data_IF_977245469826
#
_entry.id   IF_977245469826
#
_cell.length_a   1.000
_cell.length_b   1.000
_cell.length_c   1.000
_cell.angle_alpha   90.00
_cell.angle_beta   90.00
_cell.angle_gamma   90.00
#
_symmetry.space_group_name_H-M   'P 1'
#
loop_
_entity.id
_entity.type
_entity.pdbx_description
1 polymer ?
#
# COMPACT_ATOMS: atom_id res chain seq x y z
N UNK A 1 -10.26 2.06 -7.55
CA UNK A 1 -9.26 2.93 -7.18
C UNK A 1 -9.32 4.31 -7.06
N UNK A 2 -8.95 4.95 -6.17
CA UNK A 2 -9.75 6.09 -5.22
C UNK A 2 -8.62 7.19 -5.96
N UNK A 3 -7.33 6.56 -6.14
CA UNK A 3 -6.35 7.53 -6.68
C UNK A 3 -5.89 7.34 -7.83
N UNK A 4 -5.18 8.00 -8.85
CA UNK A 4 -4.47 8.04 -10.50
C UNK A 4 -3.36 8.24 -10.32
N UNK A 5 -2.27 7.80 -11.24
CA UNK A 5 -1.16 8.55 -11.64
C UNK A 5 -1.93 9.61 -12.01
N UNK A 6 -0.64 10.61 -11.76
CA UNK A 6 -0.68 11.66 -12.53
C UNK A 6 -0.35 11.82 -14.44
N UNK A 7 0.05 10.80 -14.90
CA UNK A 7 -0.07 10.89 -16.46
C UNK A 7 -1.27 9.81 -16.54
N UNK A 8 -1.64 9.48 -17.80
CA UNK A 8 -2.77 8.55 -18.30
C UNK A 8 -2.76 8.08 -19.96
N UNK A 9 -1.45 7.40 -19.86
CA UNK A 9 -1.78 6.92 -21.29
C UNK A 9 -2.62 5.23 -20.86
N UNK A 10 -2.72 5.32 -22.58
CA UNK A 10 -3.54 3.63 -22.55
C UNK A 10 -3.08 2.74 -21.95
N UNK A 11 -3.84 1.57 -21.28
CA UNK A 11 -3.23 0.29 -21.34
C UNK A 11 -2.62 -0.47 -22.31
N UNK A 12 -1.38 -0.90 -21.86
CA UNK A 12 -1.61 -2.46 -23.23
C UNK A 12 -2.10 -3.57 -22.90
N UNK A 13 -2.50 -3.87 -23.62
CA UNK A 13 -3.46 -5.65 -23.74
C UNK A 13 -2.23 -6.23 -22.82
N UNK A 14 -3.15 -6.66 -22.38
CA UNK A 14 -2.62 -7.61 -20.46
C UNK A 14 -1.67 -7.44 -19.82
N UNK A 15 -1.17 -5.72 -19.73
CA UNK A 15 -0.28 -5.23 -18.86
C UNK A 15 -1.44 -4.84 -17.39
N UNK A 16 -0.47 -5.58 -16.19
CA UNK A 16 -0.86 -5.19 -14.97
C UNK A 16 -1.10 -4.40 -14.71
N UNK A 17 -1.98 -3.95 -13.71
CA UNK A 17 -2.45 -2.36 -13.14
C UNK A 17 -1.23 -1.99 -12.58
N UNK A 18 -0.26 -2.40 -11.87
CA UNK A 18 0.69 -2.21 -11.11
C UNK A 18 1.99 -1.62 -12.10
N UNK A 19 2.04 -2.59 -13.07
CA UNK A 19 2.99 -1.81 -14.55
C UNK A 19 2.56 -0.61 -15.31
N UNK A 20 1.14 -0.71 -15.56
CA UNK A 20 0.71 0.57 -15.93
C UNK A 20 1.18 1.66 -15.03
N UNK A 21 0.52 1.65 -13.80
CA UNK A 21 0.85 3.01 -12.79
C UNK A 21 2.20 3.27 -12.44
N UNK A 22 3.10 2.10 -13.02
CA UNK A 22 4.92 2.28 -12.71
C UNK A 22 5.17 3.37 -14.17
N UNK A 23 4.62 3.02 -15.56
CA UNK A 23 5.28 3.33 -16.79
C UNK A 23 4.24 5.17 -17.02
N UNK A 24 3.18 5.44 -15.54
CA UNK A 24 2.75 6.46 -15.80
C UNK A 24 3.17 7.52 -15.18
N UNK A 25 4.61 6.51 -13.80
CA UNK A 25 5.21 7.61 -12.88
C UNK A 25 6.93 7.18 -13.21
N UNK A 26 7.35 7.40 -14.62
CA UNK A 26 8.60 7.21 -14.57
C UNK A 26 9.83 8.45 -13.59
N UNK A 27 10.11 7.70 -12.87
CA UNK A 27 10.66 8.53 -11.55
C UNK A 27 11.88 8.90 -12.28
N UNK A 28 12.41 10.00 -11.82
CA UNK A 28 13.87 10.09 -12.40
C UNK A 28 14.84 9.90 -10.61
N UNK A 29 15.43 8.77 -11.34
CA UNK A 29 16.54 8.08 -10.29
C UNK A 29 17.43 9.22 -9.57
N UNK A 30 17.83 9.82 -10.69
CA UNK A 30 19.10 10.87 -10.00
C UNK A 30 18.61 12.47 -9.08
N UNK A 31 17.07 12.07 -8.78
CA UNK A 31 16.35 13.33 -8.13
C UNK A 31 15.53 12.33 -6.91
N UNK A 32 16.42 11.47 -6.11
CA UNK A 32 16.10 10.43 -5.51
C UNK A 32 14.78 10.69 -4.48
N UNK A 33 13.90 10.23 -4.31
CA UNK A 33 13.25 10.28 -2.70
C UNK A 33 12.96 8.76 -1.99
N UNK A 34 13.03 8.78 -0.44
CA UNK A 34 12.83 10.01 0.24
C UNK A 34 13.99 11.27 0.92
N UNK A 35 14.83 10.91 -0.07
CA UNK A 35 16.37 11.62 -0.01
C UNK A 35 16.58 12.20 -1.13
N UNK A 36 17.53 13.50 -0.95
CA UNK A 36 18.10 13.99 -2.71
C UNK A 36 19.56 13.20 -1.89
N UNK A 37 20.50 13.27 -2.86
CA UNK A 37 21.70 13.41 -3.05
C UNK A 37 22.62 13.56 -1.65
N UNK A 38 21.70 14.88 -1.58
CA UNK A 38 22.88 15.73 -0.27
C UNK A 38 22.43 14.90 0.93
N UNK A 39 21.58 14.10 0.77
CA UNK A 39 20.42 13.32 2.17
C UNK A 39 19.44 14.25 2.99
N UNK A 40 19.02 15.16 2.11
CA UNK A 40 18.45 15.96 2.36
C UNK A 40 16.72 15.65 2.19
N UNK A 41 15.92 16.01 3.39
CA UNK A 41 14.57 15.02 3.28
C UNK A 41 13.93 15.94 1.44
N UNK A 42 13.47 15.41 0.64
CA UNK A 42 12.89 15.70 -0.62
C UNK A 42 11.34 14.98 -0.82
N UNK A 43 10.43 16.06 -0.23
CA UNK A 43 9.09 15.59 -0.10
C UNK A 43 8.21 14.73 -1.47
N UNK A 44 8.83 14.68 -2.49
CA UNK A 44 7.96 13.84 -3.40
C UNK A 44 9.11 13.56 -4.64
N UNK A 45 8.46 12.69 -5.64
CA UNK A 45 9.15 12.83 -7.05
C UNK A 45 9.24 13.39 -7.59
N UNK A 46 10.58 13.71 -8.61
CA UNK A 46 10.52 14.09 -9.88
C UNK A 46 9.43 12.60 -11.33
N UNK A 47 8.72 13.28 -11.21
CA UNK A 47 8.08 12.26 -12.73
C UNK A 47 8.91 12.80 -14.08
N UNK A 48 9.57 12.15 -15.13
CA UNK A 48 9.68 12.51 -16.25
C UNK A 48 9.06 12.44 -17.67
N UNK A 49 9.20 13.23 -18.44
CA UNK A 49 8.32 13.00 -19.91
C UNK A 49 9.38 13.48 -20.82
N UNK A 50 8.55 12.82 -22.06
CA UNK A 50 9.72 12.66 -23.54
C UNK A 50 8.80 13.42 -24.38
N UNK A 51 7.44 14.20 -24.04
CA UNK A 51 6.94 14.84 -24.87
C UNK A 51 7.70 15.96 -25.66
N UNK A 52 7.23 16.69 -26.60
CA UNK A 52 7.35 17.78 -27.68
C UNK A 52 6.32 18.88 -27.27
N UNK A 53 6.31 19.95 -27.82
CA UNK A 53 6.35 20.57 -27.73
C UNK A 53 4.44 21.17 -28.38
N UNK A 54 4.77 20.35 -29.71
CA UNK A 54 3.66 20.01 -30.24
C UNK A 54 2.45 19.17 -29.83
N UNK A 55 3.08 18.20 -28.84
CA UNK A 55 1.94 17.34 -28.40
C UNK A 55 2.20 17.13 -26.85
N UNK A 56 1.63 18.48 -26.06
CA UNK A 56 2.69 18.37 -24.50
C UNK A 56 1.64 17.30 -24.02
N UNK A 57 2.06 16.49 -22.89
CA UNK A 57 1.71 15.53 -21.83
C UNK A 57 0.77 15.90 -21.02
N UNK A 58 -0.51 16.47 -20.20
CA UNK A 58 -1.32 16.69 -19.42
C UNK A 58 -0.62 16.17 -18.23
N UNK A 59 -0.61 17.02 -17.38
CA UNK A 59 -0.32 16.10 -15.84
C UNK A 59 -1.85 16.88 -15.13
N UNK A 60 -2.27 15.79 -14.70
CA UNK A 60 -3.74 15.21 -14.13
C UNK A 60 -4.08 15.02 -13.08
N UNK A 61 -5.38 15.56 -12.29
CA UNK A 61 -5.66 15.19 -10.84
C UNK A 61 -5.62 13.80 -10.59
N UNK A 62 -4.86 13.46 -9.64
CA UNK A 62 -5.57 11.98 -8.89
C UNK A 62 -6.16 11.73 -8.48
N UNK A 63 -6.87 12.61 -7.68
CA UNK A 63 -7.86 12.76 -7.42
C UNK A 63 -8.94 13.65 -6.78
N UNK A 64 -10.09 13.47 -7.18
CA UNK A 64 -11.28 14.58 -6.75
C UNK A 64 -10.55 15.73 -5.35
N UNK A 65 -10.54 16.70 -5.65
CA UNK A 65 -9.83 17.74 -4.82
C UNK A 65 -10.50 19.15 -5.27
N UNK A 66 -9.87 20.14 -4.11
CA UNK A 66 -10.34 21.71 -4.27
C UNK A 66 -8.86 22.43 -4.64
N UNK A 67 -9.02 23.37 -5.34
CA UNK A 67 -7.56 24.16 -5.63
C UNK A 67 -7.04 25.50 -4.07
N UNK A 68 -6.30 24.85 -3.55
CA UNK A 68 -5.85 25.90 -2.28
C UNK A 68 -4.72 26.58 -2.37
N UNK A 69 -4.20 26.61 -3.60
CA UNK A 69 -2.41 27.13 -4.09
C UNK A 69 -2.77 26.86 -5.45
N UNK A 70 -2.23 28.12 -6.09
CA UNK A 70 -1.72 28.01 -7.73
C UNK A 70 -1.05 29.10 -7.67
N UNK A 71 0.37 28.09 -8.71
CA UNK A 71 1.55 29.91 -9.53
C UNK A 71 0.91 29.57 -11.06
N UNK A 72 0.19 30.17 -11.78
CA UNK A 72 0.71 30.27 -12.84
C UNK A 72 2.48 30.34 -13.35
N UNK A 73 2.23 29.42 -14.52
CA UNK A 73 4.14 29.29 -14.72
C UNK A 73 4.31 30.71 -15.32
N UNK A 74 6.25 31.08 -15.23
CA UNK A 74 6.69 32.50 -15.89
C UNK A 74 7.10 31.48 -17.12
N UNK A 75 7.17 32.83 -17.91
CA UNK A 75 8.05 33.44 -19.36
C UNK A 75 8.88 32.84 -19.27
N UNK A 76 9.82 32.20 -20.48
CA UNK A 76 10.51 31.42 -20.87
C UNK A 76 12.31 32.40 -20.87
N UNK A 77 11.91 33.48 -21.06
CA UNK A 77 12.64 34.75 -20.50
C UNK A 77 13.41 34.34 -19.27
N UNK A 78 12.14 34.33 -17.96
CA UNK A 78 12.34 34.08 -16.53
C UNK A 78 12.79 33.16 -16.06
N UNK A 79 12.33 31.87 -16.65
CA UNK A 79 12.75 30.85 -16.90
C UNK A 79 14.34 30.66 -16.99
N UNK A 80 14.73 30.92 -17.72
CA UNK A 80 16.16 31.32 -18.81
C UNK A 80 17.10 31.75 -17.85
N UNK A 81 16.49 32.97 -17.02
CA UNK A 81 17.17 33.90 -15.89
C UNK A 81 17.40 33.27 -14.72
N UNK A 82 18.21 33.87 -13.53
CA UNK A 82 18.57 33.38 -11.95
C UNK A 82 17.00 34.49 -12.16
N UNK A 83 16.16 33.07 -10.72
CA UNK A 83 17.03 32.37 -10.20
C UNK A 83 16.56 31.19 -10.56
N UNK A 84 16.01 31.13 -11.32
CA UNK A 84 15.58 30.30 -11.83
C UNK A 84 16.11 29.22 -12.98
N UNK A 85 17.15 29.55 -13.30
CA UNK A 85 18.04 28.56 -14.06
C UNK A 85 19.30 28.80 -13.22
N UNK A 86 19.40 28.59 -11.94
CA UNK A 86 20.56 28.24 -11.22
C UNK A 86 21.46 27.21 -11.70
N UNK A 87 20.65 25.87 -11.74
CA UNK A 87 21.13 24.34 -12.24
C UNK A 87 20.84 24.41 -13.20
N UNK A 88 20.03 25.10 -14.01
CA UNK A 88 19.33 24.62 -15.56
C UNK A 88 17.92 24.97 -15.55
N UNK A 89 17.52 25.02 -15.86
CA UNK A 89 16.10 26.20 -16.95
C UNK A 89 15.14 24.79 -16.27
N UNK A 90 14.57 25.57 -15.41
CA UNK A 90 13.48 24.81 -14.44
C UNK A 90 12.13 26.01 -14.29
N UNK A 91 11.00 25.05 -14.79
CA UNK A 91 9.86 26.31 -14.85
C UNK A 91 9.09 26.27 -13.17
N UNK A 92 8.37 27.37 -13.18
CA UNK A 92 8.07 27.73 -11.68
C UNK A 92 6.24 27.53 -11.57
N UNK A 93 5.41 26.90 -12.39
CA UNK A 93 4.12 26.96 -12.41
C UNK A 93 3.71 25.71 -11.29
N UNK A 94 2.73 25.95 -10.31
CA UNK A 94 2.27 24.76 -9.64
C UNK A 94 0.83 24.51 -9.31
N UNK A 95 0.27 23.60 -8.71
CA UNK A 95 -0.83 23.71 -8.30
C UNK A 95 -0.97 22.88 -7.39
N UNK A 96 -1.78 23.15 -5.82
CA UNK A 96 -2.11 22.61 -4.65
C UNK A 96 -3.47 22.13 -4.48
N UNK A 97 -3.87 21.10 -4.64
CA UNK A 97 -4.92 20.25 -4.61
C UNK A 97 -5.42 19.79 -3.47
N UNK A 98 -6.33 20.23 -2.50
CA UNK A 98 -6.43 19.69 -1.08
C UNK A 98 -7.65 18.58 -1.76
N UNK A 99 -7.80 17.47 -0.88
CA UNK A 99 -8.49 16.17 -1.09
C UNK A 99 -9.04 15.83 0.40
N UNK A 100 -10.24 14.78 0.35
CA UNK A 100 -11.51 14.51 1.46
C UNK A 100 -11.69 13.29 0.98
N UNK A 101 -11.74 11.98 2.01
CA UNK A 101 -11.53 11.30 1.38
C UNK A 101 -12.06 10.04 2.55
N UNK A 102 -13.34 9.28 2.91
CA UNK A 102 -13.32 8.67 3.77
C UNK A 102 -12.52 7.12 3.62
N UNK A 103 -11.96 6.46 4.84
CA UNK A 103 -10.75 5.43 4.61
C UNK A 103 -11.64 3.99 5.44
N UNK A 104 -12.51 4.58 5.96
CA UNK A 104 -13.49 3.24 7.25
C UNK A 104 -14.46 3.93 7.25
N UNK A 105 -15.13 3.27 8.93
CA UNK A 105 -16.20 3.50 9.30
C UNK A 105 -16.03 5.52 10.56
N UNK A 106 -16.65 6.31 10.05
CA UNK A 106 -16.21 7.17 10.58
C UNK A 106 -14.86 7.99 10.83
N UNK A 107 -14.09 7.49 9.53
CA UNK A 107 -12.14 7.67 9.40
C UNK A 107 -12.49 8.63 8.19
N UNK A 108 -12.38 10.07 8.06
CA UNK A 108 -12.09 10.42 7.51
C UNK A 108 -10.66 11.01 6.97
N UNK A 109 -10.05 11.28 5.92
CA UNK A 109 -8.77 11.86 5.74
C UNK A 109 -8.85 12.89 4.91
N UNK A 110 -7.90 13.95 5.46
CA UNK A 110 -7.64 14.97 4.56
C UNK A 110 -6.21 15.27 4.15
N UNK A 111 -5.93 15.17 2.82
CA UNK A 111 -4.27 15.00 2.12
C UNK A 111 -4.18 16.04 0.90
N UNK A 112 -3.46 16.16 0.52
CA UNK A 112 -2.96 17.28 -0.29
C UNK A 112 -2.14 16.64 -1.73
N UNK A 113 -2.15 17.13 -2.60
CA UNK A 113 -1.37 16.84 -3.92
C UNK A 113 -1.07 18.31 -4.56
N UNK A 114 0.84 17.90 -4.35
CA UNK A 114 1.14 18.81 -4.77
C UNK A 114 2.01 18.72 -6.45
N UNK A 115 1.98 19.18 -7.80
CA UNK A 115 2.21 19.12 -8.71
C UNK A 115 3.35 20.84 -9.18
N UNK A 116 4.22 20.03 -9.61
CA UNK A 116 5.35 21.74 -9.43
C UNK A 116 6.55 21.63 -10.95
N UNK A 117 6.66 22.82 -11.46
CA UNK A 117 7.54 22.80 -12.37
C UNK A 117 6.58 22.37 -13.64
N UNK A 118 5.36 23.17 -13.62
CA UNK A 118 4.45 23.20 -14.29
C UNK A 118 4.19 24.61 -15.85
N UNK A 119 4.71 23.73 -17.09
CA UNK A 119 4.88 25.43 -17.88
C UNK A 119 3.93 26.00 -18.86
N UNK A 120 3.97 26.79 -19.42
CA UNK A 120 3.00 27.21 -20.42
C UNK A 120 1.89 27.84 -19.55
N UNK A 121 0.91 27.25 -19.79
CA UNK A 121 -0.68 27.65 -18.53
C UNK A 121 -0.99 26.33 -17.89
N UNK A 122 -1.26 26.53 -16.78
CA UNK A 122 -2.46 25.57 -15.90
C UNK A 122 -3.61 25.50 -16.93
N UNK A 123 -4.24 24.53 -16.22
CA UNK A 123 -5.56 24.24 -17.10
C UNK A 123 -6.77 25.53 -16.85
N UNK A 124 -7.44 25.83 -17.63
CA UNK A 124 -8.68 27.19 -17.10
C UNK A 124 -9.43 26.75 -16.52
N UNK A 125 -9.43 25.35 -15.52
CA UNK A 125 -10.57 25.07 -14.43
C UNK A 125 -9.28 25.37 -13.45
N UNK A 126 -8.26 25.37 -13.26
CA UNK A 126 -7.49 25.78 -12.17
C UNK A 126 -7.62 27.82 -11.69
N UNK A 127 -8.47 27.68 -10.64
CA UNK A 127 -8.77 29.08 -9.44
C UNK A 127 -9.17 28.82 -8.85
N UNK A 128 -9.20 29.80 -7.94
CA UNK A 128 -9.10 29.90 -6.16
C UNK A 128 -10.41 28.84 -5.97
N UNK A 129 -10.28 28.30 -4.69
CA UNK A 129 -11.46 27.31 -4.69
C UNK A 129 -12.37 26.43 -5.93
N UNK A 130 -11.46 26.39 -6.63
CA UNK A 130 -12.16 25.31 -7.64
C UNK A 130 -12.44 23.85 -7.48
N UNK A 131 -13.38 23.06 -7.55
CA UNK A 131 -13.48 21.80 -7.77
C UNK A 131 -13.29 21.38 -8.92
N UNK A 132 -11.69 20.06 -8.65
CA UNK A 132 -11.35 19.43 -9.73
C UNK A 132 -11.85 17.86 -9.49
N UNK A 133 -11.88 17.37 -10.70
CA UNK A 133 -12.56 16.32 -10.20
C UNK A 133 -11.27 15.09 -10.91
N UNK A 134 -11.24 13.71 -10.39
CA UNK A 134 -9.96 13.39 -10.82
C UNK A 134 -9.44 12.68 -11.97
N UNK A 135 -8.53 13.03 -12.64
CA UNK A 135 -8.23 12.70 -14.13
C UNK A 135 -8.32 14.44 -14.80
N UNK A 136 -9.22 14.91 -14.17
CA UNK A 136 -9.25 16.46 -14.68
C UNK A 136 -8.00 16.84 -15.26
N UNK A 137 -7.33 17.90 -16.44
CA UNK A 137 -6.31 18.62 -16.56
C UNK A 137 -5.93 19.48 -15.48
N UNK A 138 -3.95 19.48 -15.00
CA UNK A 138 -4.08 20.23 -14.14
C UNK A 138 -3.76 21.40 -15.30
N UNK A 139 -2.18 21.09 -15.99
CA UNK A 139 -1.47 22.10 -16.18
C UNK A 139 -0.22 21.05 -17.22
N UNK A 140 0.39 21.70 -17.91
CA UNK A 140 1.72 20.79 -19.11
C UNK A 140 2.97 20.72 -17.96
N UNK A 141 3.39 19.42 -18.53
CA UNK A 141 4.76 18.97 -17.77
C UNK A 141 5.76 20.20 -18.02
N UNK A 142 6.60 20.73 -17.44
CA UNK A 142 7.34 21.46 -17.95
C UNK A 142 8.65 20.78 -17.49
N UNK A 143 9.74 21.62 -17.13
CA UNK A 143 11.49 21.01 -16.85
C UNK A 143 12.11 21.60 -15.27
N UNK A 144 12.52 20.73 -15.14
CA UNK A 144 13.78 20.98 -13.74
C UNK A 144 15.11 20.40 -14.04
N UNK A 145 16.34 21.26 -13.86
CA UNK A 145 17.73 21.29 -14.09
C UNK A 145 18.05 21.10 -15.82
N UNK A 146 17.12 21.56 -16.76
CA UNK A 146 17.29 21.10 -17.94
C UNK A 146 16.88 19.96 -18.26
N UNK A 147 16.05 19.00 -17.25
CA UNK A 147 15.24 18.17 -17.56
C UNK A 147 14.11 17.87 -17.85
N UNK A 148 13.11 17.08 -18.34
CA UNK A 148 11.50 17.35 -19.13
C UNK A 148 11.33 16.53 -17.59
N UNK A 149 10.15 17.00 -16.90
CA UNK A 149 9.57 16.71 -15.35
C UNK A 149 9.49 17.44 -14.84
N UNK A 150 7.98 16.96 -14.02
CA UNK A 150 7.44 17.60 -13.17
C UNK A 150 7.32 17.20 -11.70
N UNK A 151 7.51 18.00 -10.27
CA UNK A 151 7.31 17.92 -9.02
C UNK A 151 6.29 17.44 -8.72
N UNK A 152 6.22 15.54 -8.08
CA UNK A 152 4.80 15.61 -7.61
C UNK A 152 4.65 14.68 -5.98
N UNK A 153 4.36 15.42 -5.60
CA UNK A 153 4.27 15.45 -4.13
C UNK A 153 2.74 14.91 -3.33
N UNK A 154 2.75 13.68 -2.28
CA UNK A 154 1.34 13.33 -1.68
C UNK A 154 1.83 13.81 -0.27
N UNK A 155 1.13 14.43 0.44
CA UNK A 155 1.75 14.35 1.78
C UNK A 155 -0.14 14.50 2.73
N UNK A 156 0.30 14.61 4.13
CA UNK A 156 -1.14 15.36 5.31
C UNK A 156 -0.26 16.10 6.02
N UNK A 157 -0.65 16.19 7.17
CA UNK A 157 -0.34 16.50 8.76
C UNK A 157 -0.44 15.34 9.39
N UNK A 158 0.20 15.73 10.69
CA UNK A 158 0.09 14.81 11.71
C UNK A 158 -0.96 14.06 11.98
N UNK A 159 -2.08 14.67 12.50
CA UNK A 159 -3.38 14.38 12.66
C UNK A 159 -3.82 13.38 11.42
N UNK A 160 -3.89 13.78 10.27
CA UNK A 160 -4.77 12.89 9.29
C UNK A 160 -3.29 11.68 8.84
N UNK A 161 -2.04 11.92 9.20
CA UNK A 161 -1.08 11.07 9.48
C UNK A 161 -1.68 9.59 10.48
N UNK A 162 -1.93 10.04 11.63
CA UNK A 162 -2.11 9.00 12.46
C UNK A 162 -3.71 8.57 12.27
N UNK A 163 -4.30 9.06 11.55
CA UNK A 163 -6.18 8.96 10.98
C UNK A 163 -5.85 7.85 10.48
N UNK A 164 -4.82 7.89 9.30
CA UNK A 164 -4.26 6.58 8.00
C UNK A 164 -3.80 5.41 8.77
N UNK A 165 -2.84 5.51 9.52
CA UNK A 165 -1.84 4.22 9.95
C UNK A 165 -2.63 4.23 11.05
N UNK A 166 -3.27 4.47 12.21
CA UNK A 166 -3.40 4.32 13.70
C UNK A 166 -2.32 4.15 14.23
N UNK A 167 -1.17 4.50 14.44
CA UNK A 167 -0.08 4.75 15.22
C UNK A 167 0.64 5.78 14.45
N UNK A 168 2.01 6.37 15.78
CA UNK A 168 3.02 7.11 15.46
C UNK A 168 4.28 5.96 15.58
N UNK A 169 4.10 5.10 15.88
CA UNK A 169 5.34 4.41 16.48
C UNK A 169 6.72 3.76 15.16
N UNK A 170 6.94 3.40 14.70
CA UNK A 170 7.76 2.88 13.78
C UNK A 170 7.54 1.54 13.30
N UNK A 171 6.97 0.68 14.03
CA UNK A 171 6.77 -0.58 13.71
C UNK A 171 5.13 -1.05 14.61
N UNK A 172 4.90 -1.83 13.74
CA UNK A 172 3.11 -1.84 14.16
C UNK A 172 3.11 -3.01 15.26
N UNK A 173 2.07 -2.60 16.50
CA UNK A 173 2.19 -3.25 17.75
C UNK A 173 1.20 -4.07 17.32
N UNK A 174 1.52 -5.80 17.53
CA UNK A 174 1.75 -7.20 17.46
C UNK A 174 1.53 -7.55 18.58
N UNK A 175 0.87 -7.01 19.75
CA UNK A 175 0.19 -7.93 20.67
C UNK A 175 -1.00 -7.55 21.00
N UNK A 176 -1.79 -7.28 19.59
CA UNK A 176 -3.39 -7.07 19.71
C UNK A 176 -3.51 -7.25 18.22
N UNK A 177 -4.95 -7.58 17.88
CA UNK A 177 -5.38 -7.53 16.69
C UNK A 177 -5.14 -6.02 16.00
N UNK A 178 -5.31 -5.97 14.93
CA UNK A 178 -5.35 -4.39 14.24
C UNK A 178 -6.67 -3.66 14.36
N UNK A 179 -6.93 -2.25 14.01
CA UNK A 179 -7.91 -1.91 13.87
C UNK A 179 -9.14 -2.55 13.08
N UNK A 180 -10.20 -2.04 13.82
CA UNK A 180 -11.29 -2.75 13.09
C UNK A 180 -12.43 -1.15 12.03
N UNK A 181 -12.43 0.03 12.50
CA UNK A 181 -12.79 1.23 12.23
C UNK A 181 -12.48 1.35 10.80
N UNK A 182 -10.99 0.75 10.14
CA UNK A 182 -10.98 1.25 8.76
C UNK A 182 -10.11 -0.27 8.66
N UNK A 183 -10.46 -1.19 7.39
CA UNK A 183 -10.39 -2.15 6.90
C UNK A 183 -10.14 -2.34 5.62
N UNK A 184 -9.17 -2.60 4.97
CA UNK A 184 -9.02 -2.77 3.60
C UNK A 184 -7.63 -3.45 3.20
N UNK A 185 -7.74 -3.91 1.69
CA UNK A 185 -6.62 -4.32 0.87
C UNK A 185 -6.61 -5.84 1.39
N UNK A 186 -5.31 -6.37 1.80
CA UNK A 186 -4.67 -7.65 1.87
C UNK A 186 -5.05 -7.49 3.76
N UNK A 187 -4.57 -9.02 4.25
CA UNK A 187 -5.36 -9.34 5.54
C UNK A 187 -4.36 -9.80 5.92
N UNK A 188 -3.71 -9.91 7.24
CA UNK A 188 -2.43 -10.15 7.83
C UNK A 188 -2.44 -11.10 9.11
N UNK A 189 -2.04 -11.91 9.37
CA UNK A 189 -1.38 -12.68 10.40
C UNK A 189 -0.60 -12.71 10.76
N UNK A 190 -0.54 -12.62 12.29
CA UNK A 190 0.93 -12.54 13.27
C UNK A 190 0.96 -13.89 13.95
N UNK A 191 1.49 -15.01 13.80
CA UNK A 191 1.59 -15.95 14.43
C UNK A 191 2.75 -16.52 15.34
N UNK A 192 2.66 -16.51 16.27
CA UNK A 192 3.26 -16.55 17.76
C UNK A 192 4.46 -18.14 17.34
N UNK A 193 5.88 -17.90 18.11
CA UNK A 193 6.23 -18.90 18.59
C UNK A 193 5.26 -19.72 19.36
N UNK A 194 5.53 -21.40 18.94
CA UNK A 194 4.22 -22.17 19.47
C UNK A 194 3.09 -22.51 18.65
N UNK A 195 2.92 -22.06 17.40
CA UNK A 195 2.09 -22.28 16.39
C UNK A 195 2.01 -23.39 16.01
N UNK A 196 1.18 -24.24 16.00
CA UNK A 196 0.72 -25.79 15.98
C UNK A 196 0.64 -25.42 13.99
N UNK A 197 0.97 -26.79 13.28
CA UNK A 197 0.76 -26.85 12.07
C UNK A 197 0.24 -28.39 11.42
N UNK A 198 -1.13 -28.34 11.11
CA UNK A 198 -1.51 -29.75 11.20
C UNK A 198 -1.23 -30.26 9.65
N UNK A 199 -1.23 -31.66 9.03
CA UNK A 199 -1.04 -32.23 7.95
C UNK A 199 -2.68 -32.29 6.94
N UNK A 200 -3.70 -32.19 7.96
CA UNK A 200 -5.00 -32.18 7.29
C UNK A 200 -5.83 -31.72 8.84
N UNK A 201 -7.41 -31.51 8.15
CA UNK A 201 -8.33 -30.92 9.45
C UNK A 201 -9.67 -31.63 8.16
N UNK A 202 -9.86 -32.83 9.06
CA UNK A 202 -11.23 -33.58 8.31
C UNK A 202 -12.28 -32.95 8.62
N UNK A 203 -12.52 -32.21 9.81
CA UNK A 203 -13.57 -31.55 9.96
C UNK A 203 -13.33 -30.21 10.39
N UNK A 204 -13.66 -29.36 9.28
CA UNK A 204 -13.16 -27.89 9.33
C UNK A 204 -14.40 -26.79 9.67
N UNK A 205 -14.90 -27.59 10.61
CA UNK A 205 -15.91 -26.70 11.28
C UNK A 205 -15.61 -26.63 12.66
N UNK A 206 -14.77 -27.45 13.60
CA UNK A 206 -14.27 -28.16 14.85
C UNK A 206 -13.04 -26.82 14.97
N UNK A 207 -12.70 -26.73 15.79
CA UNK A 207 -11.57 -25.89 16.12
C UNK A 207 -10.68 -27.01 17.36
N UNK A 208 -11.19 -28.04 17.52
CA UNK A 208 -10.29 -29.24 18.37
C UNK A 208 -8.98 -29.56 17.53
N UNK A 209 -7.78 -29.69 18.27
CA UNK A 209 -6.52 -30.15 17.29
C UNK A 209 -6.21 -31.81 18.04
N UNK A 210 -6.71 -32.04 19.50
CA UNK A 210 -6.67 -33.09 20.16
C UNK A 210 -6.08 -34.42 18.80
N UNK A 211 -6.73 -34.34 17.98
CA UNK A 211 -7.05 -35.97 16.94
C UNK A 211 -6.29 -35.24 15.73
N UNK A 212 -5.55 -34.51 15.33
CA UNK A 212 -5.01 -33.99 14.10
C UNK A 212 -3.31 -34.30 14.64
N UNK A 213 -2.85 -34.74 13.64
CA UNK A 213 -1.35 -34.65 13.28
C UNK A 213 -0.36 -33.76 13.25
N UNK A 214 0.11 -33.18 14.03
CA UNK A 214 1.09 -32.26 13.72
C UNK A 214 2.43 -32.36 13.22
N UNK A 215 1.99 -31.46 11.94
CA UNK A 215 3.85 -31.58 10.96
C UNK A 215 4.59 -31.09 11.51
N UNK A 216 4.54 -29.90 11.83
CA UNK A 216 5.59 -28.45 12.23
C UNK A 216 5.01 -27.77 13.54
N UNK A 217 5.71 -27.13 14.31
CA UNK A 217 5.55 -26.05 15.49
C UNK A 217 6.52 -24.74 15.40
N UNK A 218 6.06 -23.92 15.57
CA UNK A 218 6.72 -22.81 14.60
C UNK A 218 7.72 -22.46 15.99
N UNK A 219 9.19 -22.32 15.59
CA UNK A 219 10.02 -21.81 16.81
C UNK A 219 10.74 -20.22 16.55
N UNK A 220 9.49 -19.75 15.28
CA UNK A 220 10.18 -18.40 15.38
C UNK A 220 8.58 -17.73 14.95
N UNK A 221 8.50 -16.19 15.15
CA UNK A 221 6.79 -15.77 14.66
C UNK A 221 7.30 -15.79 13.05
N UNK A 222 5.91 -16.57 12.64
CA UNK A 222 5.37 -16.28 11.01
C UNK A 222 4.30 -14.80 10.83
N UNK A 223 4.99 -13.96 9.74
CA UNK A 223 3.62 -13.35 9.06
C UNK A 223 3.02 -13.47 7.81
N UNK A 224 1.49 -14.18 8.20
CA UNK A 224 1.07 -14.22 6.53
C UNK A 224 0.24 -13.47 6.61
N UNK A 225 -0.05 -13.35 5.14
CA UNK A 225 -0.49 -12.07 3.81
C UNK A 225 -1.41 -12.64 3.55
N UNK A 226 -2.73 -12.60 3.24
CA UNK A 226 -4.03 -13.41 2.55
C UNK A 226 -4.42 -11.93 1.58
N UNK A 227 -4.20 -12.46 0.41
CA UNK A 227 -4.36 -11.08 -0.58
C UNK A 227 -5.66 -11.55 -1.96
N UNK A 228 -6.40 -11.02 -2.10
CA UNK A 228 -7.54 -11.60 -2.88
C UNK A 228 -7.31 -10.67 -4.24
N UNK A 229 -7.17 -11.15 -5.43
CA UNK A 229 -6.95 -11.07 -7.22
C UNK A 229 -7.91 -11.52 -7.83
N UNK A 230 -8.96 -11.24 -8.82
CA UNK A 230 -9.79 -11.86 -9.50
C UNK A 230 -10.22 -12.79 -9.22
N UNK A 231 -10.62 -13.48 -8.10
CA UNK A 231 -11.50 -14.66 -7.79
C UNK A 231 -10.05 -15.37 -7.03
N UNK A 232 -9.19 -15.20 -7.45
CA UNK A 232 -8.41 -16.05 -6.71
C UNK A 232 -7.37 -15.29 -4.83
N UNK A 233 -7.25 -16.60 -4.10
CA UNK A 233 -7.01 -16.33 -2.90
C UNK A 233 -4.99 -17.14 -2.75
N UNK A 234 -4.23 -15.52 -2.55
CA UNK A 234 -2.87 -16.03 -2.53
C UNK A 234 -2.58 -16.07 -1.16
N UNK A 235 -1.60 -16.84 -0.45
CA UNK A 235 -1.14 -16.88 0.72
C UNK A 235 -0.06 -17.14 1.03
N UNK A 236 0.70 -15.54 1.49
CA UNK A 236 1.86 -15.65 1.64
C UNK A 236 2.58 -15.48 2.96
N UNK A 237 3.67 -16.45 3.06
CA UNK A 237 4.36 -16.35 4.74
C UNK A 237 5.62 -15.97 4.50
N UNK A 238 5.96 -14.85 5.25
CA UNK A 238 6.89 -14.20 5.98
C UNK A 238 7.91 -14.57 7.19
N UNK A 239 8.96 -14.61 7.49
CA UNK A 239 9.81 -14.33 8.66
C UNK A 239 10.96 -13.53 8.91
N UNK A 240 11.13 -12.85 9.57
CA UNK A 240 12.14 -11.92 9.90
C UNK A 240 13.65 -12.03 9.57
N UNK A 241 14.15 -11.37 8.77
CA UNK A 241 15.51 -11.54 8.77
C UNK A 241 16.53 -11.79 9.64
N UNK A 242 17.14 -12.53 10.13
CA UNK A 242 18.39 -13.16 11.54
C UNK A 242 19.35 -12.02 11.78
N UNK A 243 19.31 -11.51 10.28
CA UNK A 243 20.74 -10.38 9.96
C UNK A 243 20.38 -8.85 10.33
N UNK A 244 18.93 -8.76 9.26
CA UNK A 244 18.61 -7.33 8.74
C UNK A 244 17.30 -7.34 9.49
N UNK A 245 16.79 -6.85 10.70
CA UNK A 245 15.75 -6.63 11.33
C UNK A 245 14.60 -6.11 10.27
N UNK A 246 15.01 -5.48 9.69
CA UNK A 246 14.13 -4.43 8.52
C UNK A 246 13.56 -5.34 7.49
N UNK A 247 14.16 -6.14 7.68
CA UNK A 247 13.92 -7.17 6.15
C UNK A 247 12.97 -8.74 6.62
N UNK A 248 12.27 -8.84 5.96
CA UNK A 248 11.31 -10.08 5.79
C UNK A 248 11.22 -11.38 4.40
N UNK A 249 11.76 -11.99 4.98
CA UNK A 249 11.74 -13.38 3.57
C UNK A 249 11.10 -14.05 3.55
N UNK A 250 10.49 -14.57 2.56
CA UNK A 250 9.74 -15.22 2.14
C UNK A 250 9.57 -16.86 2.65
N UNK A 251 8.75 -17.34 3.42
CA UNK A 251 8.74 -18.87 3.61
C UNK A 251 8.14 -19.69 2.80
N UNK A 252 8.49 -20.82 2.23
CA UNK A 252 8.21 -21.52 0.88
C UNK A 252 7.42 -20.62 -0.48
N UNK A 253 7.08 -21.39 -1.27
CA UNK A 253 6.56 -20.53 -2.30
C UNK A 253 5.16 -19.94 -1.79
N UNK A 254 4.34 -18.72 -3.11
CA UNK A 254 2.81 -18.20 -2.49
C UNK A 254 2.17 -19.57 -2.84
N UNK A 255 0.81 -19.62 -2.14
CA UNK A 255 0.10 -20.73 -2.05
C UNK A 255 -1.45 -19.84 -3.01
N UNK A 256 -1.69 -20.66 -4.05
CA UNK A 256 -3.01 -19.86 -4.50
C UNK A 256 -4.36 -21.13 -4.41
N UNK A 257 -5.25 -20.61 -4.10
CA UNK A 257 -6.81 -21.17 -4.01
C UNK A 257 -5.90 -22.71 -3.19
N UNK A 258 -5.26 -22.90 -2.08
CA UNK A 258 -5.00 -23.84 -1.69
C UNK A 258 -6.09 -24.53 -0.62
N UNK A 259 -7.02 -23.64 -0.56
CA UNK A 259 -8.15 -24.09 0.65
C UNK A 259 -9.46 -24.18 -0.60
N UNK A 260 -9.87 -24.17 -1.29
CA UNK A 260 -10.84 -23.91 -2.79
C UNK A 260 -11.52 -25.45 -2.69
N UNK A 261 -12.41 -25.33 -2.31
CA UNK A 261 -13.20 -26.91 -2.51
C UNK A 261 -14.20 -26.71 -3.77
N UNK A 262 -13.97 -27.95 -4.37
CA UNK A 262 -15.03 -28.17 -5.50
C UNK A 262 -16.35 -28.06 -4.98
N UNK A 263 -16.44 -28.56 -3.93
CA UNK A 263 -18.03 -28.05 -2.99
C UNK A 263 -18.46 -26.78 -2.98
N UNK A 264 -17.87 -25.45 -2.78
CA UNK A 264 -18.04 -24.39 -3.31
C UNK A 264 -18.83 -23.87 -4.71
N UNK A 265 -18.05 -24.51 -6.10
CA UNK A 265 -17.96 -23.93 -7.06
C UNK A 265 -19.17 -23.17 -7.28
N UNK A 266 -19.38 -22.58 -8.02
CA UNK A 266 -19.98 -21.52 -8.97
C UNK A 266 -19.89 -22.13 -10.58
N UNK A 267 -21.25 -21.69 -11.11
CA UNK A 267 -20.96 -22.09 -13.02
C UNK A 267 -19.57 -21.83 -13.64
N UNK A 268 -19.45 -20.18 -13.34
CA UNK A 268 -17.95 -19.82 -13.80
C UNK A 268 -16.70 -19.72 -12.27
N UNK A 269 -16.81 -20.00 -11.45
CA UNK A 269 -16.06 -19.75 -10.41
C UNK A 269 -15.22 -20.83 -9.89
N UNK A 270 -15.11 -21.97 -10.90
CA UNK A 270 -14.16 -22.89 -10.48
C UNK A 270 -12.97 -22.81 -9.71
N UNK A 271 -13.22 -23.34 -8.04
CA UNK A 271 -11.58 -23.33 -7.86
C UNK A 271 -11.09 -21.70 -7.69
N UNK A 272 -12.13 -20.90 -7.65
CA UNK A 272 -12.11 -19.25 -7.57
C UNK A 272 -12.46 -19.41 -6.20
N UNK A 273 -11.57 -19.04 -5.31
CA UNK A 273 -11.75 -19.15 -3.53
C UNK A 273 -12.22 -17.95 -3.05
N UNK A 274 -12.11 -16.86 -3.65
CA UNK A 274 -12.39 -15.44 -3.06
C UNK A 274 -14.13 -15.13 -3.69
N UNK A 275 -14.42 -15.84 -5.44
CA UNK A 275 -15.62 -15.97 -5.83
C UNK A 275 -16.69 -16.71 -5.06
N UNK A 276 -15.89 -17.40 -4.63
CA UNK A 276 -16.67 -18.90 -3.84
C UNK A 276 -16.52 -18.67 -2.30
N UNK A 277 -16.44 -17.86 -1.34
CA UNK A 277 -16.71 -16.84 0.15
C UNK A 277 -17.81 -17.41 0.52
N UNK A 278 -19.04 -16.87 -0.49
CA UNK A 278 -20.29 -16.81 0.00
C UNK A 278 -20.66 -18.33 0.26
N UNK A 279 -20.50 -19.63 -0.81
CA UNK A 279 -21.07 -20.80 -0.75
C UNK A 279 -19.90 -21.56 0.21
N UNK A 280 -18.95 -21.35 0.66
CA UNK A 280 -17.80 -21.47 1.46
C UNK A 280 -18.21 -21.23 2.86
N UNK A 281 -18.84 -19.75 3.33
CA UNK A 281 -19.78 -19.52 4.29
C UNK A 281 -20.88 -20.34 5.15
N UNK A 282 -21.70 -20.32 3.59
CA UNK A 282 -22.76 -21.10 4.25
C UNK A 282 -22.74 -22.39 4.07
N UNK A 283 -21.50 -22.79 4.08
CA UNK A 283 -21.54 -24.76 4.00
C UNK A 283 -20.76 -25.01 5.45
N UNK A 284 -20.05 -23.97 5.59
CA UNK A 284 -18.97 -24.25 7.20
C UNK A 284 -19.08 -23.22 8.60
N UNK A 285 -20.29 -22.19 8.03
CA UNK A 285 -21.32 -21.18 8.92
C UNK A 285 -22.60 -21.27 9.17
N UNK A 286 -23.08 -22.00 8.86
CA UNK A 286 -24.28 -22.62 8.30
C UNK A 286 -25.75 -21.52 9.64
N UNK A 287 -24.76 -21.16 10.66
CA UNK A 287 -25.93 -20.97 12.04
C UNK A 287 -25.63 -19.15 11.24
N UNK A 288 -24.34 -18.76 11.11
CA UNK A 288 -24.64 -17.39 10.72
C UNK A 288 -23.18 -17.21 9.24
N UNK A 289 -23.96 -17.65 8.66
CA UNK A 289 -23.21 -17.40 7.28
C UNK A 289 -22.35 -15.97 6.90
N UNK A 290 -22.96 -15.17 7.22
CA UNK A 290 -22.96 -13.30 7.34
C UNK A 290 -21.35 -13.18 7.94
N UNK A 291 -21.37 -13.59 9.61
CA UNK A 291 -20.31 -13.91 10.27
C UNK A 291 -19.32 -14.29 9.54
N UNK A 292 -19.48 -15.77 9.02
CA UNK A 292 -18.83 -16.51 8.29
C UNK A 292 -17.87 -15.76 6.96
N UNK A 293 -18.41 -15.56 6.20
CA UNK A 293 -17.84 -14.32 5.27
C UNK A 293 -17.12 -13.45 5.75
N UNK A 294 -17.34 -12.47 6.66
CA UNK A 294 -16.32 -12.08 7.11
C UNK A 294 -15.12 -12.74 7.47
N UNK A 295 -15.75 -13.65 8.27
CA UNK A 295 -13.91 -14.52 9.26
C UNK A 295 -12.97 -14.98 8.16
N UNK A 296 -13.84 -15.73 6.98
CA UNK A 296 -12.77 -16.14 5.61
C UNK A 296 -12.22 -14.98 5.50
N UNK A 297 -13.12 -13.85 5.03
CA UNK A 297 -12.58 -12.69 4.01
C UNK A 297 -11.60 -11.93 4.85
N UNK A 298 -11.63 -11.90 6.17
CA UNK A 298 -10.69 -10.93 6.92
C UNK A 298 -10.53 -11.50 8.14
N UNK A 299 -10.06 -12.72 8.51
CA UNK A 299 -9.64 -13.35 9.26
C UNK A 299 -10.35 -12.62 11.10
N UNK A 300 -11.56 -12.09 10.92
CA UNK A 300 -12.28 -12.06 11.99
C UNK A 300 -13.47 -11.50 11.79
N UNK A 301 -14.63 -11.40 12.75
CA UNK A 301 -15.86 -10.64 12.07
C UNK A 301 -15.62 -9.09 12.39
N UNK A 302 -15.60 -8.27 11.66
CA UNK A 302 -15.58 -6.67 12.37
C UNK A 302 -16.83 -6.19 12.33
N UNK A 303 -17.78 -6.79 11.93
CA UNK A 303 -19.07 -6.03 12.30
C UNK A 303 -19.43 -6.65 14.03
N UNK A 304 -18.93 -6.44 14.65
CA UNK A 304 -19.38 -7.28 16.36
C UNK A 304 -20.73 -6.42 16.60
N UNK A 305 -21.18 -5.32 16.00
CA UNK A 305 -22.53 -5.02 16.55
C UNK A 305 -23.56 -5.89 15.93
N UNK A 306 -23.64 -6.09 14.81
CA UNK A 306 -24.62 -6.92 13.70
C UNK A 306 -24.23 -7.83 13.67
N UNK A 307 -23.25 -8.27 13.94
CA UNK A 307 -23.02 -9.99 13.62
C UNK A 307 -21.98 -11.01 14.77
N UNK A 308 -22.50 -11.82 14.73
CA UNK A 308 -22.08 -13.00 16.00
C UNK A 308 -21.66 -14.06 15.26
N UNK A 309 -20.50 -14.89 15.34
CA UNK A 309 -19.75 -16.28 14.66
C UNK A 309 -20.84 -17.34 15.89
N UNK A 310 -20.75 -18.25 15.13
CA UNK A 310 -22.26 -19.17 16.09
C UNK A 310 -21.09 -20.25 15.67
N UNK A 311 -21.12 -21.22 15.86
CA UNK A 311 -20.03 -20.98 17.68
C UNK A 311 -19.20 -19.92 17.72
N UNK A 312 -19.08 -19.37 18.99
CA UNK A 312 -18.33 -18.10 19.39
C UNK A 312 -16.57 -18.43 19.53
N UNK A 313 -16.13 -19.63 18.46
CA UNK A 313 -14.36 -20.34 18.74
C UNK A 313 -14.47 -20.99 17.15
N UNK A 314 -15.62 -20.62 16.23
CA UNK A 314 -15.21 -21.24 14.91
C UNK A 314 -14.25 -21.14 14.05
N UNK A 315 -13.71 -21.95 13.48
CA UNK A 315 -12.43 -21.99 13.00
C UNK A 315 -12.03 -21.30 11.71
N UNK A 316 -11.12 -20.73 11.27
CA UNK A 316 -10.61 -20.65 10.06
C UNK A 316 -9.20 -21.42 10.13
N UNK A 317 -9.72 -22.57 9.31
CA UNK A 317 -8.56 -23.32 8.64
C UNK A 317 -7.90 -23.05 7.52
N UNK A 318 -6.84 -22.37 7.35
CA UNK A 318 -6.12 -22.16 6.16
C UNK A 318 -4.60 -22.52 6.20
N UNK A 319 -4.28 -23.41 4.82
CA UNK A 319 -2.89 -23.77 4.65
C UNK A 319 -1.41 -22.83 4.71
N UNK A 320 -1.27 -22.77 5.37
CA UNK A 320 0.09 -21.75 5.70
C UNK A 320 1.43 -22.94 5.45
N UNK A 321 2.37 -21.57 4.95
CA UNK A 321 3.78 -22.21 4.59
C UNK A 321 4.40 -21.72 5.99
N UNK A 322 5.38 -23.20 5.74
CA UNK A 322 6.28 -23.26 7.27
C UNK A 322 7.58 -23.49 6.35
N UNK A 323 9.04 -22.85 7.43
CA UNK A 323 10.30 -23.44 6.66
C UNK A 323 9.95 -25.14 6.87
N UNK A 324 10.18 -25.46 5.31
CA UNK A 324 10.40 -26.99 5.16
C UNK A 324 8.96 -27.53 4.29
N UNK A 325 7.66 -27.03 4.57
CA UNK A 325 6.72 -27.14 4.47
C UNK A 325 5.56 -26.79 4.42
N UNK A 326 4.45 -27.05 4.17
CA UNK A 326 3.08 -26.27 4.47
C UNK A 326 2.24 -26.94 5.03
N UNK A 327 1.21 -26.83 6.00
CA UNK A 327 0.03 -27.34 6.73
C UNK A 327 -1.38 -26.26 7.20
N UNK A 328 -2.24 -27.23 7.82
CA UNK A 328 -3.27 -26.16 8.06
C UNK A 328 -2.96 -25.47 9.62
N UNK A 329 -3.45 -24.31 9.51
CA UNK A 329 -3.68 -23.77 10.68
C UNK A 329 -4.75 -22.52 11.09
N UNK A 330 -5.06 -23.12 12.61
CA UNK A 330 -6.39 -21.82 12.82
C UNK A 330 -6.06 -20.35 12.92
N UNK A 331 -6.67 -19.84 11.84
CA UNK A 331 -6.02 -18.45 11.71
C UNK A 331 -7.18 -17.64 12.36
N UNK A 332 -8.44 -17.81 12.99
CA UNK A 332 -8.84 -17.57 13.75
C UNK A 332 -8.98 -17.74 15.03
N UNK A 333 -7.77 -18.11 15.48
CA UNK A 333 -7.37 -18.50 17.15
C UNK A 333 -6.97 -17.23 17.76
N UNK A 334 -7.32 -16.60 18.94
CA UNK A 334 -7.06 -15.87 20.00
C UNK A 334 -5.46 -15.51 19.71
N UNK A 335 -5.02 -16.71 19.88
CA UNK A 335 -3.58 -16.60 19.72
C UNK A 335 -3.07 -15.40 18.58
N UNK A 336 -3.57 -15.91 17.31
CA UNK A 336 -3.12 -15.38 15.89
C UNK A 336 -3.84 -14.27 16.08
N UNK A 337 -2.89 -12.69 15.80
CA UNK A 337 -3.48 -11.50 15.79
C UNK A 337 -3.71 -11.11 14.19
N UNK A 338 -4.84 -10.61 13.80
CA UNK A 338 -5.31 -10.20 12.77
C UNK A 338 -5.00 -8.58 12.40
N UNK A 339 -4.76 -8.33 11.06
CA UNK A 339 -4.36 -6.87 10.64
C UNK A 339 -4.78 -6.66 9.02
N UNK A 340 -4.82 -5.45 8.62
CA UNK A 340 -4.67 -5.36 7.15
C UNK A 340 -3.88 -4.44 6.61
N UNK A 341 -3.86 -3.93 5.05
CA UNK A 341 -3.45 -2.78 4.62
C UNK A 341 -3.72 -1.89 5.51
N UNK A 342 -4.82 -1.53 6.18
CA UNK A 342 -5.17 -0.19 6.95
C UNK A 342 -4.34 -0.26 8.27
N UNK A 343 -3.29 -1.15 8.84
CA UNK A 343 -2.52 -1.32 9.95
C UNK A 343 -0.89 -0.78 9.27
N UNK A 344 -0.44 -0.93 7.99
CA UNK A 344 0.70 -0.62 7.35
C UNK A 344 1.92 -1.48 7.94
N UNK A 345 1.46 -2.67 7.68
CA UNK A 345 2.31 -3.71 8.65
C UNK A 345 3.56 -3.90 8.18
N UNK A 346 4.47 -3.32 9.17
CA UNK A 346 6.07 -3.52 8.92
C UNK A 346 6.54 -4.29 7.81
N UNK A 347 5.99 -5.82 8.10
CA UNK A 347 6.36 -6.93 7.04
C UNK A 347 6.20 -6.72 5.76
N UNK A 348 5.31 -5.91 5.44
CA UNK A 348 5.30 -5.97 4.44
C UNK A 348 5.97 -4.60 3.73
N UNK A 349 6.85 -3.95 4.04
CA UNK A 349 7.81 -2.79 3.98
C UNK A 349 7.26 -1.51 4.61
N UNK A 350 6.20 -1.44 5.34
CA UNK A 350 6.42 -0.13 5.81
C UNK A 350 6.79 0.28 7.25
N UNK A 351 7.49 1.30 7.52
CA UNK A 351 8.12 2.04 8.51
C UNK A 351 7.58 3.44 8.95
N UNK A 352 7.12 3.94 10.17
CA UNK A 352 6.78 4.85 10.36
C UNK A 352 8.50 5.77 10.61
N UNK A 353 8.67 6.66 10.21
CA UNK A 353 9.96 7.22 10.51
C UNK A 353 9.63 8.67 11.10
N UNK A 354 10.21 9.65 12.77
CA UNK A 354 10.07 10.20 12.98
C UNK A 354 11.08 10.41 13.97
N UNK A 355 12.55 10.37 13.31
CA UNK A 355 13.67 10.60 14.51
C UNK A 355 14.48 11.79 13.95
N UNK A 356 14.19 12.31 13.19
CA UNK A 356 14.77 13.16 13.13
C UNK A 356 14.41 14.76 13.99
N UNK A 357 14.99 15.15 15.26
CA UNK A 357 15.18 15.78 16.08
C UNK A 357 14.88 17.28 16.06
N UNK A 358 15.55 17.89 14.43
CA UNK A 358 16.23 19.07 13.97
C UNK A 358 14.85 19.72 12.82
N UNK A 359 15.57 20.86 12.34
CA UNK A 359 13.91 21.71 11.88
C UNK A 359 15.23 22.69 10.23
N UNK A 360 16.04 21.21 9.73
CA UNK A 360 16.80 21.86 9.33
C UNK A 360 16.69 20.98 7.87
N UNK A 361 16.04 20.21 7.25
CA UNK A 361 15.54 19.34 6.51
C UNK A 361 16.88 18.84 6.09
N UNK A 362 17.47 18.28 6.93
CA UNK A 362 18.61 16.83 6.79
C UNK A 362 18.14 15.54 7.25
N UNK A 363 18.35 14.80 6.96
CA UNK A 363 17.50 13.27 7.29
C UNK A 363 19.03 12.72 8.14
N UNK A 364 19.14 12.57 9.74
CA UNK A 364 19.66 12.05 10.29
C UNK A 364 18.99 10.63 10.18
N UNK A 365 18.13 10.10 10.24
CA UNK A 365 17.55 8.89 10.21
C UNK A 365 18.77 7.91 10.33
N UNK A 366 19.11 6.88 11.20
CA UNK A 366 19.97 6.29 10.78
C UNK A 366 20.05 4.63 9.93
N UNK A 367 18.36 4.25 9.19
CA UNK A 367 17.91 3.31 8.50
C UNK A 367 18.34 4.01 7.09
N UNK A 368 18.17 5.35 6.97
CA UNK A 368 18.20 5.94 5.48
C UNK A 368 19.88 6.40 5.19
N UNK A 369 20.57 6.71 6.89
CA UNK A 369 22.14 6.92 6.54
C UNK A 369 22.56 6.18 5.27
N UNK A 370 22.60 4.80 6.10
CA UNK A 370 23.05 3.30 5.30
C UNK A 370 22.88 3.54 3.67
N UNK A 371 21.89 3.84 3.20
CA UNK A 371 21.44 3.72 2.08
C UNK A 371 21.99 4.94 0.94
N UNK A 372 22.05 6.19 1.92
CA UNK A 372 23.01 7.17 1.42
C UNK A 372 24.24 6.78 1.03
N UNK A 373 25.10 6.24 2.04
CA UNK A 373 26.31 5.90 2.21
C UNK A 373 27.03 5.20 1.64
N UNK A 374 25.99 4.38 1.04
CA UNK A 374 26.24 3.24 -0.49
C UNK A 374 26.31 4.15 -1.46
N UNK A 375 25.65 5.07 -2.06
CA UNK A 375 25.99 5.60 -2.77
C UNK A 375 26.63 6.21 -3.28
N UNK A 376 27.56 7.12 -2.27
CA UNK A 376 28.85 7.62 -1.96
C UNK A 376 30.18 7.32 -2.17
N UNK A 377 30.19 5.99 -1.94
CA UNK A 377 31.38 5.15 -2.23
C UNK A 377 31.53 4.45 -3.59
N UNK A 378 30.91 4.95 -4.86
CA UNK A 378 31.56 5.57 -6.43
C UNK A 378 31.98 6.70 -6.75
N UNK A 379 33.05 7.19 -6.04
CA UNK A 379 34.08 7.87 -7.19
C UNK A 379 35.31 7.00 -7.09
N UNK A 380 35.29 6.36 -8.66
CA UNK A 380 36.68 6.43 -8.86
C UNK A 380 37.51 7.48 -9.23
N UNK A 381 38.84 7.66 -9.24
CA UNK A 381 39.68 9.29 -9.49
C UNK A 381 39.62 9.30 -11.18
#
# INVERSE_FOLDING_TARGET
MIISPPFIRIQNAGERDASWVNRMMPVDSRRSFPLNARASWHGGVHVTHTDTISQPEMVRAIADGEVVSFRAPSSTERRDAFPLNYNGRTDDGYVLLKHKTDIGENCNVVYYSLYMHLMGQLAPSIRDGARIWRKDPIGQSGMVDNVNAFHFQVFCDNENMLKLTGRTTPELDISRDGRTDTVYGDIHFYLPPGTGFYESVPDATSPDTDRLNPVHTSTEPLFVSMAFEKGDCMMVTRRQNTTTEARFDMVGEPLVNADADQLDNGQDTVLKYEYNLYNTAKRLYPQNPSAGFELLRFGRVINTEYETLAPADAPLWCTVSFPGGTGMVNLASSDIKKFSDADFPHWTGWRMVDDDTDNNSQCNSPPYRRIAGKRMLRRPE
#
